data_IF_859346734821
#
_entry.id   IF_859346734821
#
_cell.length_a   1.000
_cell.length_b   1.000
_cell.length_c   1.000
_cell.angle_alpha   90.00
_cell.angle_beta   90.00
_cell.angle_gamma   90.00
#
_symmetry.space_group_name_H-M   'P 1'
#
loop_
_entity.id
_entity.type
_entity.pdbx_description
1 polymer ?
#
# COMPACT_ATOMS: atom_id res chain seq x y z
N UNK A 1 23.43 9.91 -5.40
CA UNK A 1 22.67 10.00 -4.46
C UNK A 1 20.84 10.15 -4.34
N UNK A 2 21.08 8.75 -4.22
CA UNK A 2 19.31 8.62 -3.79
C UNK A 2 19.40 7.12 -3.20
N UNK A 3 19.35 7.04 -1.90
CA UNK A 3 19.77 6.31 -0.89
C UNK A 3 18.27 5.64 -1.56
N UNK A 4 18.22 4.06 -2.13
CA UNK A 4 17.26 2.89 -0.98
C UNK A 4 16.97 3.02 -0.30
N UNK A 5 15.13 3.12 -0.86
CA UNK A 5 13.82 2.97 0.22
C UNK A 5 13.84 1.45 -0.13
N UNK A 6 14.23 0.35 0.43
CA UNK A 6 14.49 -0.62 0.80
C UNK A 6 12.88 -0.52 1.32
N UNK A 7 12.16 -1.11 0.63
CA UNK A 7 10.77 -1.56 1.68
C UNK A 7 10.48 -2.82 1.15
N UNK A 8 11.72 -3.75 1.40
CA UNK A 8 12.24 -5.25 1.14
C UNK A 8 12.98 -5.62 2.08
N UNK A 9 12.24 -5.70 3.55
CA UNK A 9 12.32 -6.65 4.62
C UNK A 9 11.69 -6.26 6.06
N UNK A 10 10.80 -6.62 5.78
CA UNK A 10 9.48 -6.96 6.89
C UNK A 10 8.91 -8.26 7.26
N UNK A 11 9.50 -9.75 7.03
CA UNK A 11 9.09 -10.39 6.84
C UNK A 11 10.15 -11.50 7.71
N UNK A 12 10.00 -11.13 9.23
CA UNK A 12 10.83 -11.57 10.32
C UNK A 12 9.61 -13.13 11.16
N UNK A 13 8.26 -12.61 10.87
CA UNK A 13 7.20 -13.38 11.81
C UNK A 13 5.67 -13.26 11.42
N UNK A 14 5.30 -12.68 10.73
CA UNK A 14 3.82 -12.83 10.16
C UNK A 14 3.90 -13.38 8.42
N UNK A 15 3.30 -14.89 8.47
CA UNK A 15 3.18 -15.63 7.43
C UNK A 15 2.46 -14.80 5.96
N UNK A 16 2.95 -14.93 5.00
CA UNK A 16 2.73 -14.89 3.97
C UNK A 16 1.29 -13.78 3.66
N UNK A 17 1.69 -12.21 3.99
CA UNK A 17 1.41 -11.17 3.60
C UNK A 17 2.30 -10.32 2.84
N UNK A 18 2.36 -10.52 1.61
CA UNK A 18 3.65 -10.11 0.51
C UNK A 18 3.99 -8.68 0.66
N UNK A 19 3.27 -7.55 1.58
CA UNK A 19 3.11 -6.60 1.43
C UNK A 19 3.41 -5.87 2.68
N UNK A 20 4.16 -4.57 3.01
CA UNK A 20 4.96 -3.41 4.14
C UNK A 20 3.62 -3.09 4.73
N UNK A 21 3.77 -3.59 5.78
CA UNK A 21 2.49 -2.54 7.20
C UNK A 21 2.60 -1.37 6.86
N UNK A 22 3.54 -0.58 6.78
CA UNK A 22 4.03 0.71 6.40
C UNK A 22 2.67 1.02 5.22
N UNK A 23 2.80 0.38 4.18
CA UNK A 23 2.59 0.65 2.45
C UNK A 23 0.46 0.91 2.95
N UNK A 24 0.87 -0.35 4.00
CA UNK A 24 -0.69 -0.68 4.06
C UNK A 24 -1.50 0.34 5.02
N UNK A 25 -0.62 0.54 5.90
CA UNK A 25 -1.50 1.89 6.84
C UNK A 25 -1.33 3.23 6.09
N UNK A 26 -0.33 3.39 5.04
CA UNK A 26 -0.26 4.39 3.96
C UNK A 26 -1.58 5.14 3.28
N UNK A 27 -1.64 3.43 2.96
CA UNK A 27 -3.36 2.67 2.03
C UNK A 27 -4.65 3.59 2.74
N UNK A 28 -4.50 2.91 3.83
CA UNK A 28 -5.52 3.54 4.74
C UNK A 28 -6.06 4.73 5.25
N UNK A 29 -4.67 5.29 5.39
CA UNK A 29 -4.58 6.62 5.44
C UNK A 29 -5.41 7.59 4.57
N UNK A 30 -4.52 7.39 3.41
CA UNK A 30 -5.54 8.07 2.15
C UNK A 30 -6.76 7.80 1.81
N UNK A 31 -7.41 6.25 1.99
CA UNK A 31 -8.67 6.54 2.24
C UNK A 31 -9.36 7.34 3.33
N UNK A 32 -9.38 7.33 4.05
CA UNK A 32 -9.81 8.40 5.35
C UNK A 32 -10.06 9.43 5.07
N UNK A 33 -8.57 10.06 4.32
CA UNK A 33 -8.24 11.51 4.17
C UNK A 33 -9.24 12.16 2.60
N UNK A 34 -9.41 11.35 2.11
CA UNK A 34 -10.10 11.25 0.36
C UNK A 34 -11.97 10.75 0.70
N UNK A 35 -11.96 10.16 1.39
CA UNK A 35 -12.96 9.57 1.95
C UNK A 35 -13.78 8.29 0.77
N UNK A 36 -12.33 7.85 0.29
CA UNK A 36 -12.26 6.99 -0.47
C UNK A 36 -13.05 5.62 -0.56
N UNK A 37 -13.79 4.56 -1.49
CA UNK A 37 -13.85 3.11 -1.35
C UNK A 37 -12.91 2.29 -1.52
N UNK A 38 -13.01 1.21 -1.24
CA UNK A 38 -11.91 0.28 -1.18
C UNK A 38 -11.49 -0.29 -3.04
N UNK A 39 -12.59 -0.16 -4.00
CA UNK A 39 -12.47 0.49 -5.46
C UNK A 39 -11.85 1.60 -5.56
N UNK A 40 -11.89 2.60 -5.46
CA UNK A 40 -11.60 3.91 -5.98
C UNK A 40 -10.27 4.13 -5.34
N UNK A 41 -9.80 3.68 -4.46
CA UNK A 41 -7.88 4.32 -3.48
C UNK A 41 -7.57 3.09 -4.60
N UNK A 42 -7.87 2.11 -4.77
CA UNK A 42 -6.99 0.72 -6.06
C UNK A 42 -6.56 1.79 -7.20
N UNK A 43 -7.80 2.30 -7.91
CA UNK A 43 -7.91 3.16 -9.34
C UNK A 43 -6.84 4.11 -9.31
N UNK A 44 -7.27 4.90 -8.28
CA UNK A 44 -6.14 6.26 -7.58
C UNK A 44 -4.75 5.55 -7.76
N UNK A 45 -4.52 4.21 -6.66
CA UNK A 45 -2.91 3.93 -6.27
C UNK A 45 -2.77 3.14 -7.87
N UNK A 46 -3.40 3.03 -8.93
CA UNK A 46 -3.14 1.89 -9.96
C UNK A 46 -2.50 3.56 -11.17
N UNK A 47 -3.26 4.52 -11.17
CA UNK A 47 -3.35 5.93 -12.47
C UNK A 47 -2.73 7.49 -11.75
N UNK A 48 -3.10 7.44 -10.48
CA UNK A 48 -2.55 8.68 -10.26
C UNK A 48 -1.01 8.85 -9.50
N UNK A 49 -0.11 9.06 -10.08
CA UNK A 49 1.52 9.32 -9.70
C UNK A 49 1.58 10.35 -8.30
N UNK A 50 0.81 10.74 -7.84
CA UNK A 50 0.99 11.60 -6.56
C UNK A 50 0.58 10.26 -5.35
N UNK A 51 -0.08 9.39 -5.75
CA UNK A 51 -0.88 8.61 -4.60
C UNK A 51 0.28 7.21 -4.65
N UNK A 52 0.73 7.14 -5.67
CA UNK A 52 2.43 6.07 -6.39
C UNK A 52 3.29 6.91 -4.95
N UNK A 53 3.68 8.18 -5.12
CA UNK A 53 4.52 8.88 -4.90
C UNK A 53 4.65 8.57 -3.28
N UNK A 54 3.33 8.92 -3.22
CA UNK A 54 3.28 8.69 -1.43
C UNK A 54 3.03 7.22 -0.90
N UNK A 55 3.03 6.43 -1.67
CA UNK A 55 2.78 5.17 -1.21
C UNK A 55 4.42 4.53 -1.62
N UNK A 56 5.09 5.20 -2.27
CA UNK A 56 6.92 4.83 -2.57
C UNK A 56 6.70 3.67 -3.59
N UNK A 57 5.79 3.62 -4.30
CA UNK A 57 5.53 2.56 -5.45
C UNK A 57 5.89 2.73 -6.86
N UNK A 58 6.90 2.26 -7.38
CA UNK A 58 7.04 2.19 -9.17
C UNK A 58 5.93 2.69 -9.64
N UNK A 59 6.37 3.50 -10.73
CA UNK A 59 5.22 4.01 -12.00
C UNK A 59 4.52 2.71 -12.26
N UNK A 60 5.06 1.59 -12.42
CA UNK A 60 4.80 0.26 -13.41
C UNK A 60 4.20 -0.71 -12.16
N UNK A 61 4.37 -0.25 -11.07
CA UNK A 61 3.71 -1.51 -10.06
C UNK A 61 2.23 -1.21 -9.37
N UNK A 62 1.99 -2.43 -9.47
CA UNK A 62 0.40 -2.10 -8.83
C UNK A 62 0.46 -2.18 -7.18
N UNK A 63 -0.56 -1.75 -7.35
CA UNK A 63 -1.08 -1.31 -6.04
C UNK A 63 -1.96 -3.20 -4.99
N UNK A 64 -1.50 -2.98 -3.75
CA UNK A 64 -1.97 -4.14 -3.36
C UNK A 64 -3.56 -5.41 -3.52
N UNK A 65 -3.88 -6.10 -4.07
CA UNK A 65 -4.86 -6.64 -4.35
C UNK A 65 -5.95 -6.48 -3.33
N UNK A 66 -7.53 -6.40 -3.09
CA UNK A 66 -8.34 -6.50 -1.95
C UNK A 66 -8.37 -7.49 -1.27
N UNK A 67 -7.61 -8.67 -1.34
CA UNK A 67 -7.29 -9.40 -0.52
C UNK A 67 -6.68 -9.93 0.68
N UNK A 68 -5.52 -8.70 0.13
CA UNK A 68 -4.29 -8.47 1.27
C UNK A 68 -4.90 -7.73 2.14
N UNK A 69 -5.92 -6.30 1.62
CA UNK A 69 -6.32 -5.31 2.36
C UNK A 69 -7.69 -5.51 3.35
N UNK A 70 -8.43 -6.31 3.13
CA UNK A 70 -9.36 -6.85 4.16
C UNK A 70 -8.45 -7.67 5.27
N UNK A 71 -7.59 -8.68 5.07
CA UNK A 71 -6.96 -9.44 6.36
C UNK A 71 -6.15 -8.44 7.03
N UNK A 72 -5.41 -7.31 6.39
CA UNK A 72 -4.61 -6.82 7.67
C UNK A 72 -5.51 -5.75 8.66
N UNK A 73 -6.88 -5.18 8.13
CA UNK A 73 -8.00 -4.56 8.94
C UNK A 73 -8.49 -5.80 9.72
N UNK A 74 -8.55 -7.01 9.70
CA UNK A 74 -8.96 -7.86 11.07
C UNK A 74 -7.64 -8.08 11.58
N UNK A 75 -6.53 -7.85 11.62
CA UNK A 75 -5.48 -8.45 12.40
C UNK A 75 -4.66 -6.68 12.95
N UNK A 76 -5.62 -6.12 13.09
CA UNK A 76 -5.32 -4.26 13.42
C UNK A 76 -5.81 -4.66 15.00
#
# INVERSE_FOLDING_TARGET
MTQDLGLKDFSVNRGRDPWDPVLMFKMVFLQFLYDLSDLDIKEQCTWNMLFKGFLGLSTEELPPDHSTRCRFRLNL
#
